data_IF_705756564205
#
_entry.id   IF_705756564205
#
_cell.length_a   1.000
_cell.length_b   1.000
_cell.length_c   1.000
_cell.angle_alpha   90.00
_cell.angle_beta   90.00
_cell.angle_gamma   90.00
#
_symmetry.space_group_name_H-M   'P 1'
#
loop_
_entity.id
_entity.type
_entity.pdbx_description
1 polymer ?
#
# COMPACT_ATOMS: atom_id res chain seq x y z
N UNK A 1 46.39 -35.67 -60.48
CA UNK A 1 45.14 -36.01 -59.03
C UNK A 1 44.33 -35.10 -58.28
N UNK A 2 43.10 -35.17 -58.44
CA UNK A 2 41.96 -34.41 -58.20
C UNK A 2 42.12 -33.74 -56.69
N UNK A 3 42.18 -32.44 -56.83
CA UNK A 3 41.94 -31.30 -55.80
C UNK A 3 40.86 -31.53 -54.44
N UNK A 4 41.36 -31.81 -53.42
CA UNK A 4 40.10 -32.04 -52.25
C UNK A 4 39.80 -30.40 -51.85
N UNK A 5 39.69 -29.52 -51.76
CA UNK A 5 38.68 -28.27 -50.98
C UNK A 5 38.33 -29.01 -50.03
N UNK A 6 39.46 -28.58 -48.64
CA UNK A 6 38.91 -28.58 -47.87
C UNK A 6 37.97 -27.22 -47.50
N UNK A 7 36.86 -27.76 -46.74
CA UNK A 7 35.41 -26.37 -46.76
C UNK A 7 35.47 -25.81 -45.06
N UNK A 8 35.94 -24.62 -45.83
CA UNK A 8 35.76 -23.34 -45.06
C UNK A 8 34.11 -23.49 -44.49
N UNK A 9 34.02 -24.10 -42.95
CA UNK A 9 33.01 -23.87 -42.48
C UNK A 9 33.55 -24.39 -40.44
N UNK A 10 34.46 -23.15 -39.97
CA UNK A 10 34.56 -23.06 -38.63
C UNK A 10 34.95 -21.84 -37.93
N UNK A 11 33.96 -20.99 -38.52
CA UNK A 11 33.61 -19.35 -37.99
C UNK A 11 31.84 -19.27 -37.40
N UNK A 12 31.65 -20.31 -37.96
CA UNK A 12 30.01 -20.17 -37.51
C UNK A 12 29.12 -20.36 -36.30
N UNK A 13 29.86 -20.82 -35.50
CA UNK A 13 29.75 -21.31 -33.88
C UNK A 13 30.41 -21.18 -32.95
N UNK A 14 30.63 -19.91 -32.75
CA UNK A 14 30.78 -18.92 -31.53
C UNK A 14 30.19 -17.80 -30.99
N UNK A 15 29.42 -17.25 -31.89
CA UNK A 15 28.72 -16.39 -31.12
C UNK A 15 27.40 -17.18 -29.78
N UNK A 16 27.76 -17.62 -29.15
CA UNK A 16 26.77 -18.18 -27.68
C UNK A 16 26.46 -16.51 -27.28
N UNK A 17 25.60 -16.01 -27.64
CA UNK A 17 24.86 -14.87 -26.98
C UNK A 17 24.78 -14.76 -25.31
N UNK A 18 25.41 -14.85 -24.61
CA UNK A 18 25.02 -14.54 -23.24
C UNK A 18 23.90 -13.00 -23.22
N UNK A 19 23.13 -13.62 -23.19
CA UNK A 19 21.78 -12.48 -22.46
C UNK A 19 21.89 -13.09 -21.49
N UNK A 20 22.74 -12.58 -20.62
CA UNK A 20 22.01 -12.08 -19.24
C UNK A 20 20.63 -11.60 -19.16
N UNK A 21 19.64 -12.33 -18.52
CA UNK A 21 18.53 -11.28 -18.11
C UNK A 21 19.40 -10.59 -17.43
N UNK A 22 18.34 -8.96 -18.11
CA UNK A 22 18.73 -8.03 -17.35
C UNK A 22 17.08 -8.30 -16.23
N UNK A 23 17.56 -8.10 -14.95
CA UNK A 23 16.63 -8.15 -13.84
C UNK A 23 16.24 -6.94 -13.67
N UNK A 24 14.88 -6.89 -14.27
CA UNK A 24 14.29 -5.55 -14.28
C UNK A 24 13.90 -5.17 -13.01
N UNK A 25 14.93 -4.84 -12.30
CA UNK A 25 15.29 -4.00 -10.48
C UNK A 25 13.19 -3.47 -10.57
N UNK A 26 12.31 -4.28 -10.48
CA UNK A 26 11.15 -3.72 -10.15
C UNK A 26 11.06 -2.21 -9.30
N UNK A 27 11.19 -1.17 -9.73
CA UNK A 27 11.06 0.15 -8.80
C UNK A 27 10.12 -0.17 -7.38
N UNK A 28 10.56 0.15 -6.51
CA UNK A 28 10.10 -0.14 -5.78
C UNK A 28 8.51 0.55 -5.51
N UNK A 29 7.51 0.01 -4.48
CA UNK A 29 6.33 0.91 -4.57
C UNK A 29 6.42 1.97 -4.00
N UNK A 30 5.67 3.13 -4.11
CA UNK A 30 5.68 4.02 -3.44
C UNK A 30 5.62 4.01 -1.82
N UNK A 31 5.23 3.19 -1.50
CA UNK A 31 5.16 3.11 0.22
C UNK A 31 6.08 2.52 0.54
N UNK A 32 6.88 1.34 -0.21
CA UNK A 32 8.13 1.04 0.71
C UNK A 32 8.88 1.25 0.80
N UNK A 33 9.90 1.52 1.75
CA UNK A 33 11.78 1.83 2.26
C UNK A 33 12.47 2.22 1.16
N UNK A 34 12.95 3.49 1.35
CA UNK A 34 13.91 3.71 0.29
C UNK A 34 15.25 2.61 0.89
N UNK A 35 16.00 2.31 -0.58
CA UNK A 35 16.82 1.23 -0.35
C UNK A 35 17.91 1.23 0.69
N UNK A 36 17.97 0.74 2.00
CA UNK A 36 18.64 0.82 2.92
C UNK A 36 19.22 -0.04 3.82
N UNK A 37 19.94 -0.85 3.44
CA UNK A 37 21.12 -1.73 4.52
C UNK A 37 20.34 -2.56 5.28
N UNK A 38 19.14 -3.00 5.47
CA UNK A 38 19.11 -4.34 6.17
C UNK A 38 19.19 -5.38 4.93
N UNK A 39 20.53 -6.37 4.94
CA UNK A 39 20.42 -7.67 4.05
C UNK A 39 19.73 -8.52 4.99
N UNK A 40 19.36 -8.47 6.17
CA UNK A 40 18.79 -9.33 7.14
C UNK A 40 17.29 -9.38 6.21
N UNK A 41 16.63 -8.02 6.23
CA UNK A 41 15.51 -8.13 6.36
C UNK A 41 15.12 -8.09 4.59
N UNK A 42 13.96 -9.16 4.26
CA UNK A 42 13.71 -9.13 3.09
C UNK A 42 12.63 -9.29 2.71
N UNK A 43 11.36 -9.15 3.48
CA UNK A 43 9.82 -9.45 3.64
C UNK A 43 9.25 -8.33 4.46
N UNK A 44 8.45 -7.74 3.78
CA UNK A 44 7.61 -7.25 4.86
C UNK A 44 6.12 -7.58 5.07
N UNK A 45 5.72 -7.70 5.94
CA UNK A 45 4.25 -8.42 6.40
C UNK A 45 3.24 -7.34 6.59
N UNK A 46 2.20 -7.31 6.33
CA UNK A 46 0.57 -6.46 6.29
C UNK A 46 -0.35 -7.27 7.42
N UNK A 47 -0.02 -6.85 8.54
CA UNK A 47 -0.85 -7.94 9.51
C UNK A 47 -2.49 -7.67 9.83
N UNK A 48 -3.24 -6.48 9.26
CA UNK A 48 -4.31 -6.46 8.90
C UNK A 48 -4.84 -6.86 7.31
N UNK A 49 -3.96 -6.87 6.36
CA UNK A 49 -4.46 -7.55 5.32
C UNK A 49 -3.63 -8.98 5.34
N UNK A 50 -3.18 -9.84 5.90
CA UNK A 50 -2.10 -11.50 5.85
C UNK A 50 -1.84 -11.35 4.30
N UNK A 51 -0.92 -10.23 4.05
CA UNK A 51 -0.05 -10.42 2.93
C UNK A 51 1.43 -10.20 3.19
N UNK A 52 1.93 -10.44 2.10
CA UNK A 52 3.63 -10.22 2.16
C UNK A 52 4.01 -9.16 0.93
N UNK A 53 5.06 -8.40 1.16
CA UNK A 53 6.04 -7.81 0.40
C UNK A 53 7.25 -8.09 0.22
N UNK A 54 7.61 -8.83 -1.10
CA UNK A 54 9.07 -9.38 -0.69
C UNK A 54 10.18 -8.06 -1.64
N UNK A 55 11.26 -7.56 -0.71
CA UNK A 55 11.20 -6.05 -1.11
C UNK A 55 12.84 -6.44 -2.05
N UNK A 56 12.98 -7.91 -2.20
CA UNK A 56 14.38 -8.11 -3.34
C UNK A 56 13.70 -8.41 -4.26
N UNK A 57 12.66 -9.74 -4.20
CA UNK A 57 12.03 -9.62 -5.96
C UNK A 57 11.00 -8.31 -6.36
N UNK A 58 10.25 -7.37 -5.55
CA UNK A 58 9.54 -6.81 -5.72
C UNK A 58 8.16 -6.51 -6.22
N UNK A 59 7.63 -8.27 -5.45
CA UNK A 59 6.26 -8.64 -5.40
C UNK A 59 5.72 -9.41 -4.07
N UNK A 60 4.25 -8.95 -4.60
CA UNK A 60 3.49 -9.15 -3.17
C UNK A 60 3.35 -10.90 -3.39
N UNK A 61 2.79 -11.35 -2.24
CA UNK A 61 2.88 -12.79 -1.96
C UNK A 61 1.99 -12.98 -0.81
N UNK A 62 0.05 -13.27 -0.96
CA UNK A 62 -0.63 -13.42 -1.03
C UNK A 62 -1.97 -14.54 -1.27
N UNK A 63 -3.00 -15.09 -0.05
CA UNK A 63 -3.91 -15.80 -0.22
C UNK A 63 -4.43 -16.09 -1.09
N UNK A 64 -4.57 -16.48 -2.44
CA UNK A 64 -5.93 -16.75 -3.01
C UNK A 64 -6.33 -18.28 -2.79
N UNK A 65 -7.82 -18.00 -2.09
CA UNK A 65 -8.59 -19.16 -1.75
C UNK A 65 -7.59 -20.17 -0.62
N UNK A 66 -7.27 -21.50 -1.27
CA UNK A 66 -6.08 -22.08 -0.33
C UNK A 66 -4.61 -22.16 -0.88
N UNK A 67 -4.48 -21.11 -1.88
CA UNK A 67 -3.00 -20.94 -2.21
C UNK A 67 -2.50 -20.19 -1.66
N UNK A 68 -1.39 -19.52 -2.11
CA UNK A 68 -0.33 -18.59 -1.99
C UNK A 68 0.46 -18.51 -3.41
N UNK A 69 -0.23 -17.33 -3.54
CA UNK A 69 0.34 -16.73 -5.13
C UNK A 69 1.22 -15.40 -5.11
N UNK A 70 2.26 -15.71 -6.19
CA UNK A 70 3.06 -14.21 -6.13
C UNK A 70 2.46 -13.30 -6.85
N UNK A 71 2.94 -11.84 -7.02
CA UNK A 71 2.10 -11.21 -8.31
C UNK A 71 2.83 -9.70 -7.97
N UNK A 72 3.83 -8.87 -9.06
CA UNK A 72 4.11 -7.59 -9.29
C UNK A 72 2.87 -6.71 -8.65
N UNK A 73 1.54 -7.06 -8.84
CA UNK A 73 0.51 -6.33 -8.54
C UNK A 73 -0.28 -6.87 -6.98
N UNK A 74 -0.64 -5.47 -6.62
CA UNK A 74 -1.21 -5.48 -5.51
C UNK A 74 -2.45 -6.26 -5.63
N UNK A 75 -2.72 -7.23 -4.23
CA UNK A 75 -3.50 -8.25 -4.17
C UNK A 75 -5.06 -7.25 -5.02
N UNK A 76 -6.28 -7.77 -5.88
CA UNK A 76 -7.19 -7.43 -6.05
C UNK A 76 -8.20 -6.72 -5.03
N UNK A 77 -8.21 -7.54 -3.78
CA UNK A 77 -8.99 -7.25 -2.79
C UNK A 77 -8.62 -5.93 -2.02
N UNK A 78 -7.20 -5.53 -2.15
CA UNK A 78 -6.48 -4.56 -1.34
C UNK A 78 -6.11 -3.02 -2.08
N UNK A 79 -6.17 -2.86 -3.62
CA UNK A 79 -5.89 -1.79 -4.40
C UNK A 79 -6.43 -0.40 -3.87
N UNK A 80 -7.48 -0.72 -3.34
CA UNK A 80 -8.08 0.56 -2.76
C UNK A 80 -7.36 1.16 -1.70
N UNK A 81 -6.52 0.39 -0.97
CA UNK A 81 -6.19 0.91 0.23
C UNK A 81 -4.46 1.69 -0.02
N UNK A 82 -4.23 2.23 1.49
CA UNK A 82 -3.18 3.35 1.03
C UNK A 82 -2.26 2.58 2.06
N UNK A 83 -1.00 1.77 1.37
CA UNK A 83 -0.68 1.00 1.96
C UNK A 83 0.50 1.92 3.14
N UNK A 84 0.98 3.00 2.51
CA UNK A 84 1.48 3.79 3.74
C UNK A 84 0.85 4.31 4.81
N UNK A 85 -0.55 3.83 5.31
CA UNK A 85 -1.55 3.71 6.45
C UNK A 85 -1.68 2.99 7.06
N UNK A 86 -1.37 1.94 6.68
CA UNK A 86 -1.90 0.67 7.35
C UNK A 86 -0.71 -0.01 7.88
N UNK A 87 -0.29 -1.05 8.85
CA UNK A 87 0.65 -1.59 10.07
C UNK A 87 1.37 -1.95 9.15
N UNK A 88 2.79 -1.89 8.99
CA UNK A 88 3.87 -2.46 8.35
C UNK A 88 4.55 -3.47 9.16
N UNK A 89 5.29 -4.40 8.93
CA UNK A 89 5.75 -5.22 9.96
C UNK A 89 7.13 -5.80 8.93
N UNK A 90 8.43 -5.15 9.46
CA UNK A 90 9.24 -5.86 8.74
C UNK A 90 9.85 -7.30 9.64
N UNK A 91 10.25 -8.36 8.38
CA UNK A 91 10.33 -9.62 8.51
C UNK A 91 11.87 -10.01 8.07
N UNK A 92 12.88 -10.61 8.87
CA UNK A 92 13.93 -11.12 8.65
C UNK A 92 13.83 -12.97 7.99
N UNK A 93 13.38 -13.06 6.96
CA UNK A 93 13.10 -14.45 6.49
C UNK A 93 14.01 -14.49 5.17
N UNK A 94 14.88 -15.88 5.26
CA UNK A 94 16.47 -15.73 4.46
C UNK A 94 15.03 -16.91 3.25
N UNK A 95 13.91 -17.70 3.75
CA UNK A 95 12.74 -18.43 2.61
C UNK A 95 12.58 -17.45 1.79
N UNK A 96 12.13 -17.86 0.48
CA UNK A 96 11.25 -16.96 -0.58
C UNK A 96 9.81 -17.38 -0.50
N UNK A 97 9.51 -18.38 0.57
CA UNK A 97 7.86 -18.88 1.06
C UNK A 97 7.70 -17.98 2.68
N UNK A 98 7.61 -16.94 2.88
CA UNK A 98 7.31 -16.46 3.73
C UNK A 98 5.89 -16.65 4.98
N UNK A 99 4.96 -17.70 3.81
CA UNK A 99 3.91 -17.86 4.30
C UNK A 99 3.35 -19.09 4.83
N UNK A 100 4.96 -20.18 5.28
CA UNK A 100 5.19 -21.52 5.68
C UNK A 100 4.62 -20.44 7.05
N UNK A 101 4.98 -19.92 7.27
CA UNK A 101 4.83 -18.99 8.98
C UNK A 101 4.01 -17.91 9.19
N UNK A 102 3.36 -18.62 8.46
CA UNK A 102 1.79 -17.44 8.30
C UNK A 102 0.53 -17.42 9.57
N UNK A 103 0.89 -18.80 10.21
CA UNK A 103 0.03 -18.84 10.78
C UNK A 103 0.61 -17.99 12.61
N UNK A 104 1.81 -18.09 12.37
CA UNK A 104 2.65 -17.44 13.50
C UNK A 104 3.08 -16.27 13.37
N UNK A 105 2.90 -15.49 12.48
CA UNK A 105 3.05 -14.23 12.43
C UNK A 105 1.53 -13.55 12.39
N UNK A 106 0.53 -14.34 11.83
CA UNK A 106 -0.44 -13.61 12.29
C UNK A 106 -0.79 -13.55 13.69
N UNK A 107 -0.67 -14.50 14.21
CA UNK A 107 -0.71 -14.48 15.84
C UNK A 107 0.19 -13.28 16.92
N UNK A 108 1.61 -13.75 16.06
CA UNK A 108 2.22 -12.55 16.85
C UNK A 108 2.13 -11.24 16.24
N UNK A 109 1.02 -10.62 15.29
CA UNK A 109 1.39 -9.16 14.75
C UNK A 109 0.22 -8.99 14.71
N UNK A 110 -0.90 -9.28 14.97
CA UNK A 110 -1.92 -9.25 15.30
C UNK A 110 -2.08 -8.31 16.57
N UNK A 111 -2.23 -8.37 17.34
CA UNK A 111 -1.56 -7.69 18.66
C UNK A 111 -0.40 -6.33 18.76
N UNK A 112 0.09 -6.12 17.45
CA UNK A 112 1.55 -5.66 17.27
C UNK A 112 1.34 -4.13 17.82
N UNK A 113 2.38 -3.62 18.05
CA UNK A 113 2.35 -2.03 18.13
C UNK A 113 2.05 -1.14 17.08
N UNK A 114 2.69 -1.82 16.11
CA UNK A 114 2.15 -1.18 14.54
C UNK A 114 0.83 -1.11 14.25
N UNK A 115 -0.37 -2.49 14.83
CA UNK A 115 -1.41 -2.48 14.60
C UNK A 115 -2.50 -1.58 15.36
N UNK A 116 -1.78 -1.16 16.86
CA UNK A 116 -2.50 -0.62 17.76
C UNK A 116 -2.32 0.85 17.50
N UNK A 117 -1.15 1.27 17.44
CA UNK A 117 -1.23 3.01 16.96
C UNK A 117 -1.62 3.00 15.51
N UNK A 118 -1.92 2.22 14.65
CA UNK A 118 -2.58 2.46 13.55
C UNK A 118 -4.34 2.98 14.11
N UNK A 119 -4.82 1.87 15.02
CA UNK A 119 -6.02 2.07 15.67
C UNK A 119 -6.44 3.13 16.38
N UNK A 120 -5.57 3.68 17.16
CA UNK A 120 -5.18 4.91 17.61
C UNK A 120 -4.88 5.47 16.75
N UNK A 121 -4.63 6.03 15.86
CA UNK A 121 -4.35 6.88 14.63
C UNK A 121 -5.59 7.70 13.90
N UNK A 122 -6.59 6.05 13.50
CA UNK A 122 -7.68 6.21 13.42
C UNK A 122 -8.81 6.73 13.90
N UNK A 123 -8.52 6.49 15.01
CA UNK A 123 -9.84 7.13 16.48
C UNK A 123 -9.25 8.37 16.65
N UNK A 124 -8.26 8.39 16.47
CA UNK A 124 -7.91 10.30 17.00
C UNK A 124 -8.30 11.14 15.58
N UNK A 125 -8.18 10.62 14.49
CA UNK A 125 -8.56 11.15 13.45
C UNK A 125 -10.20 11.15 12.99
N UNK A 126 -10.85 10.41 13.61
CA UNK A 126 -12.49 9.89 13.36
C UNK A 126 -12.94 11.17 14.81
N UNK A 127 -12.71 11.20 15.62
CA UNK A 127 -12.69 11.85 16.86
C UNK A 127 -12.30 13.33 16.64
N UNK A 128 -11.20 14.02 15.40
CA UNK A 128 -11.13 15.07 15.26
C UNK A 128 -12.57 15.64 13.87
N UNK A 129 -12.48 14.87 13.24
CA UNK A 129 -13.51 14.55 12.17
C UNK A 129 -14.50 15.14 12.53
N UNK A 130 -15.39 14.53 13.31
CA UNK A 130 -16.68 14.66 14.46
C UNK A 130 -16.69 15.80 14.74
N UNK A 131 -15.61 16.65 15.42
CA UNK A 131 -15.60 17.87 15.68
C UNK A 131 -15.48 19.34 15.04
N UNK A 132 -15.29 18.98 13.67
CA UNK A 132 -15.02 19.89 12.89
C UNK A 132 -16.49 19.75 12.37
N UNK A 133 -17.02 18.59 12.10
CA UNK A 133 -18.65 18.25 11.46
C UNK A 133 -19.99 18.78 12.58
N UNK A 134 -19.48 18.59 14.23
CA UNK A 134 -20.16 19.17 14.55
C UNK A 134 -20.21 21.36 14.91
N UNK A 135 -19.19 21.42 14.88
CA UNK A 135 -18.60 22.62 14.94
C UNK A 135 -19.05 23.22 13.23
N UNK A 136 -19.21 22.84 12.32
CA UNK A 136 -19.75 23.32 11.20
C UNK A 136 -21.27 23.37 11.10
N UNK A 137 -21.92 22.43 11.81
CA UNK A 137 -23.31 22.39 11.77
C UNK A 137 -23.95 23.40 12.73
N UNK A 138 -23.29 23.71 14.16
CA UNK A 138 -23.24 24.23 15.24
C UNK A 138 -23.44 25.84 14.35
N UNK A 139 -22.40 26.16 13.46
CA UNK A 139 -22.35 27.54 12.96
C UNK A 139 -23.27 27.89 11.50
N UNK A 140 -23.98 26.93 11.16
CA UNK A 140 -24.78 26.40 10.41
C UNK A 140 -25.98 27.34 10.89
N UNK A 141 -26.80 26.15 11.91
CA UNK A 141 -28.15 26.38 12.92
C UNK A 141 -27.87 28.44 13.78
N UNK A 142 -26.82 28.42 13.97
CA UNK A 142 -26.23 29.72 14.67
C UNK A 142 -26.63 30.87 13.10
N UNK A 143 -26.47 31.10 11.96
CA UNK A 143 -26.49 31.53 10.67
C UNK A 143 -27.48 31.53 10.59
N UNK A 144 -28.46 30.66 10.65
CA UNK A 144 -30.02 30.24 9.88
C UNK A 144 -30.69 31.13 11.14
N UNK A 145 -30.40 31.13 12.03
CA UNK A 145 -31.52 31.92 13.62
C UNK A 145 -31.17 33.34 13.43
N UNK A 146 -29.70 33.61 13.01
CA UNK A 146 -29.73 35.24 12.75
C UNK A 146 -29.87 35.98 11.91
N UNK A 147 -30.22 34.92 10.13
CA UNK A 147 -30.89 35.25 8.91
C UNK A 147 -32.25 35.75 9.56
N UNK A 148 -33.12 34.43 10.52
CA UNK A 148 -34.66 35.10 10.57
C UNK A 148 -35.17 35.56 11.14
N UNK A 149 -33.83 36.00 12.52
CA UNK A 149 -34.32 37.20 13.33
C UNK A 149 -34.14 38.75 12.60
N UNK A 150 -33.21 38.77 11.60
CA UNK A 150 -32.99 39.64 10.37
C UNK A 150 -34.12 40.08 9.80
N UNK A 151 -34.54 38.88 9.47
CA UNK A 151 -35.76 38.92 8.16
C UNK A 151 -37.15 39.58 9.15
N UNK A 152 -37.44 38.93 10.06
CA UNK A 152 -38.43 39.35 11.17
C UNK A 152 -37.98 41.05 11.82
N UNK A 153 -36.98 41.66 12.19
CA UNK A 153 -36.79 42.46 12.13
C UNK A 153 -37.09 43.80 11.54
N UNK A 154 -36.82 43.42 9.90
CA UNK A 154 -37.00 43.96 8.77
C UNK A 154 -38.42 44.40 8.75
N UNK A 155 -39.33 43.18 8.56
CA UNK A 155 -40.69 43.21 8.39
C UNK A 155 -41.09 43.87 9.24
N UNK A 156 -41.36 43.93 10.49
CA UNK A 156 -42.00 44.73 11.44
C UNK A 156 -41.54 46.12 11.49
N UNK A 157 -40.28 46.72 10.74
CA UNK A 157 -40.36 48.00 10.61
C UNK A 157 -41.39 48.33 9.65
N UNK A 158 -41.33 48.03 8.18
CA UNK A 158 -42.22 47.95 7.17
C UNK A 158 -43.45 48.28 7.41
N UNK A 159 -44.00 47.62 8.61
CA UNK A 159 -45.25 47.37 8.70
C UNK A 159 -45.61 48.51 10.19
N UNK A 160 -44.51 49.52 10.41
CA UNK A 160 -44.80 50.58 11.29
C UNK A 160 -44.58 52.07 10.97
N UNK A 161 -44.40 51.95 9.79
CA UNK A 161 -43.69 53.13 8.35
C UNK A 161 -45.48 53.26 7.60
N UNK A 162 -46.27 52.31 7.75
CA UNK A 162 -47.62 52.47 6.79
C UNK A 162 -48.62 53.25 7.56
#
# INVERSE_FOLDING_TARGET
MKAKKFIIAFVAILALTLTVPVETVATPPPWAPAHGYRQKTKHIYFPQQNFYYDLNRGVYIYANGRNWVTSIAIPPAYRGINLRLVPQVELSIVSNRPYIYNQDHRVKYWNSKAQKEHFKRMEKNRKAYYKEVNKAQKQYHKNKSKAAKKHYKNNGKVKKNR
#
